data_IF_500210284259
#
_entry.id   IF_500210284259
#
_cell.length_a   1.000
_cell.length_b   1.000
_cell.length_c   1.000
_cell.angle_alpha   90.00
_cell.angle_beta   90.00
_cell.angle_gamma   90.00
#
_symmetry.space_group_name_H-M   'P 1'
#
loop_
_entity.id
_entity.type
_entity.pdbx_description
1 polymer ?
#
# COMPACT_ATOMS: atom_id res chain seq x y z
N UNK A 1 26.24 6.41 11.87
CA UNK A 1 24.88 7.03 11.80
C UNK A 1 23.94 6.33 10.95
N UNK A 2 22.92 6.07 11.12
CA UNK A 2 21.81 5.30 9.58
C UNK A 2 21.97 6.53 9.04
N UNK A 3 21.68 6.02 7.65
CA UNK A 3 21.48 7.08 6.30
C UNK A 3 20.52 7.34 5.57
N UNK A 4 19.20 6.15 6.22
CA UNK A 4 17.82 6.21 5.59
C UNK A 4 18.06 4.58 4.22
N UNK A 5 17.06 4.03 4.23
CA UNK A 5 17.34 2.65 3.34
C UNK A 5 17.19 3.55 1.99
N UNK A 6 17.43 2.60 1.22
CA UNK A 6 17.96 2.74 -0.22
C UNK A 6 16.19 3.13 -1.13
N UNK A 7 15.00 2.00 -0.54
CA UNK A 7 13.97 1.91 -0.50
C UNK A 7 13.03 1.87 0.47
N UNK A 8 12.31 3.00 0.21
CA UNK A 8 11.29 3.21 1.71
C UNK A 8 10.22 2.69 1.23
N UNK A 9 9.54 1.80 1.38
CA UNK A 9 7.82 1.24 1.02
C UNK A 9 7.15 2.32 2.29
N UNK A 10 5.72 2.65 1.89
CA UNK A 10 4.89 2.83 2.85
C UNK A 10 3.90 3.12 2.18
N UNK A 11 2.79 3.21 3.43
CA UNK A 11 1.12 3.92 3.10
C UNK A 11 0.35 4.31 4.08
N UNK A 12 -0.72 4.75 3.91
CA UNK A 12 -1.52 5.72 5.00
C UNK A 12 -1.64 4.98 6.18
N UNK A 13 -1.56 5.42 7.33
CA UNK A 13 -1.93 4.74 8.50
C UNK A 13 -3.11 4.15 8.42
N UNK A 14 -4.45 4.59 7.98
CA UNK A 14 -5.35 3.42 7.69
C UNK A 14 -4.68 1.74 7.28
N UNK A 15 -4.11 1.99 6.13
CA UNK A 15 -3.92 1.32 5.12
C UNK A 15 -3.05 0.49 5.74
N UNK A 16 -2.06 1.29 6.61
CA UNK A 16 -0.67 -0.33 7.50
C UNK A 16 -1.15 -0.01 8.58
N UNK A 17 -1.81 -0.15 9.47
CA UNK A 17 -2.46 -0.15 10.51
C UNK A 17 -2.52 -1.32 10.84
N UNK A 18 -1.96 -1.84 12.68
CA UNK A 18 -2.57 -3.34 12.87
C UNK A 18 -3.94 -3.12 13.35
N UNK A 19 -4.18 -2.27 13.64
CA UNK A 19 -6.43 -2.14 13.88
C UNK A 19 -6.45 -3.10 15.28
N UNK A 20 -5.19 -3.17 16.21
CA UNK A 20 -5.20 -4.03 17.03
C UNK A 20 -5.70 -5.06 17.10
N UNK A 21 -5.65 -5.64 15.91
CA UNK A 21 -5.70 -6.99 15.39
C UNK A 21 -7.46 -7.13 14.83
N UNK A 22 -7.75 -6.44 15.02
CA UNK A 22 -9.52 -6.28 14.26
C UNK A 22 -9.49 -6.00 12.70
N UNK A 23 -9.77 -6.56 11.66
CA UNK A 23 -9.92 -6.70 10.67
C UNK A 23 -10.80 -5.14 10.45
N UNK A 24 -11.93 -5.15 11.32
CA UNK A 24 -13.25 -4.48 10.72
C UNK A 24 -13.00 -3.21 11.18
N UNK A 25 -11.96 -2.37 11.66
CA UNK A 25 -11.64 -1.17 11.68
C UNK A 25 -10.87 -0.39 10.89
N UNK A 26 -11.16 -0.97 9.57
CA UNK A 26 -10.39 -0.41 8.34
C UNK A 26 -10.88 0.43 7.75
N UNK A 27 -12.59 0.15 7.91
CA UNK A 27 -13.79 1.43 7.07
C UNK A 27 -13.45 2.46 8.24
N UNK A 28 -13.19 2.77 8.76
CA UNK A 28 -12.94 4.07 9.93
C UNK A 28 -12.69 5.25 9.14
N UNK A 29 -11.12 4.41 8.66
CA UNK A 29 -10.45 5.43 8.05
C UNK A 29 -10.77 6.13 6.12
N UNK A 30 -12.26 5.61 5.99
CA UNK A 30 -13.22 6.06 4.63
C UNK A 30 -13.72 7.46 5.03
N UNK A 31 -13.91 7.75 6.62
CA UNK A 31 -14.74 8.78 7.52
C UNK A 31 -14.31 10.16 6.99
N UNK A 32 -15.05 10.96 6.77
CA UNK A 32 -14.56 12.56 6.78
C UNK A 32 -14.01 12.99 8.26
N UNK A 33 -12.80 14.23 8.00
CA UNK A 33 -11.99 14.48 9.06
C UNK A 33 -12.65 14.93 9.78
N UNK A 34 -14.26 15.70 9.80
CA UNK A 34 -15.08 16.51 10.25
C UNK A 34 -15.88 15.46 11.78
N UNK A 35 -16.03 14.54 10.78
CA UNK A 35 -16.65 13.02 11.90
C UNK A 35 -15.52 12.10 12.15
N UNK A 36 -14.53 12.59 12.19
CA UNK A 36 -13.32 11.46 12.51
C UNK A 36 -11.94 12.90 12.72
N UNK A 37 -11.59 13.89 13.90
CA UNK A 37 -10.37 14.18 13.53
C UNK A 37 -9.22 13.60 14.01
N UNK A 38 -8.35 13.93 13.50
CA UNK A 38 -6.64 13.75 13.15
C UNK A 38 -6.39 13.37 14.45
N UNK A 39 -7.03 13.76 15.72
CA UNK A 39 -6.20 13.74 17.23
C UNK A 39 -6.24 12.75 17.49
N UNK A 40 -7.29 11.63 17.13
CA UNK A 40 -7.52 10.10 17.76
C UNK A 40 -6.74 9.28 16.86
N UNK A 41 -6.47 9.20 15.84
CA UNK A 41 -5.49 8.25 14.96
C UNK A 41 -4.84 7.37 15.61
N UNK A 42 -3.77 8.05 15.86
CA UNK A 42 -2.83 6.61 16.84
C UNK A 42 -3.82 5.76 17.69
N UNK A 43 -4.81 5.98 18.45
CA UNK A 43 -6.00 4.90 19.21
C UNK A 43 -6.43 4.35 17.99
N UNK A 44 -6.83 4.53 16.86
CA UNK A 44 -7.82 3.73 16.00
C UNK A 44 -6.93 3.08 14.82
N UNK A 45 -5.64 4.00 14.43
CA UNK A 45 -5.11 3.42 13.57
C UNK A 45 -3.70 2.77 14.44
N UNK A 46 -3.47 2.22 15.16
CA UNK A 46 -2.33 1.74 15.77
C UNK A 46 -1.12 1.18 14.96
N UNK A 47 -0.27 1.68 14.69
CA UNK A 47 0.94 1.28 13.75
C UNK A 47 1.96 0.61 14.74
N UNK A 48 2.64 -0.67 14.31
CA UNK A 48 3.65 -1.37 15.33
C UNK A 48 5.12 -1.78 14.15
N UNK A 49 6.21 -0.93 14.68
CA UNK A 49 7.16 -0.43 14.01
C UNK A 49 8.20 -0.53 15.14
N UNK A 50 9.62 -0.82 14.71
CA UNK A 50 11.17 -1.43 15.40
C UNK A 50 12.12 -0.02 14.53
N UNK A 51 13.14 -0.66 14.80
CA UNK A 51 14.28 0.12 14.54
C UNK A 51 13.67 0.87 13.22
N UNK A 52 14.07 2.47 13.07
CA UNK A 52 14.12 2.94 12.37
C UNK A 52 12.84 3.43 10.88
N UNK A 53 11.75 3.49 11.78
CA UNK A 53 10.43 3.21 11.19
C UNK A 53 9.85 1.76 10.76
N UNK A 54 10.90 0.87 10.05
CA UNK A 54 10.49 -0.48 10.17
C UNK A 54 9.56 -0.93 10.36
N UNK A 55 8.31 -1.15 9.70
CA UNK A 55 6.80 -1.96 10.07
C UNK A 55 7.29 -3.51 10.77
N UNK A 56 6.45 -4.03 11.35
CA UNK A 56 6.84 -5.45 11.96
C UNK A 56 5.74 -5.91 11.39
N UNK A 57 4.24 -5.64 10.59
CA UNK A 57 3.67 -5.88 10.07
C UNK A 57 2.72 -4.79 9.03
N UNK A 58 2.50 -4.92 7.80
CA UNK A 58 1.88 -3.78 7.05
C UNK A 58 0.71 -4.43 6.40
N UNK A 59 0.12 -3.88 5.01
CA UNK A 59 -0.65 -4.25 4.05
C UNK A 59 -0.36 -5.24 3.28
N UNK A 60 -0.95 -6.41 2.66
CA UNK A 60 -0.50 -7.27 1.77
C UNK A 60 -0.21 -7.14 0.88
N UNK A 61 -0.36 -5.98 0.29
CA UNK A 61 0.29 -5.72 -1.29
C UNK A 61 1.73 -5.32 -0.77
N UNK A 62 2.19 -4.22 -0.02
CA UNK A 62 3.32 -3.15 0.37
C UNK A 62 4.16 -5.00 0.40
N UNK A 63 3.67 -5.81 1.36
CA UNK A 63 4.28 -6.93 1.47
C UNK A 63 4.72 -8.07 0.39
N UNK A 64 3.88 -7.76 -0.48
CA UNK A 64 4.27 -8.34 -1.73
C UNK A 64 4.79 -7.67 -2.99
N UNK A 65 5.55 -6.92 -2.98
CA UNK A 65 6.02 -5.44 -3.60
C UNK A 65 7.47 -5.50 -3.04
N UNK A 66 7.65 -5.67 -1.38
CA UNK A 66 8.53 -6.11 -0.83
C UNK A 66 9.31 -7.43 -1.31
N UNK A 67 8.44 -8.60 -0.65
CA UNK A 67 9.11 -9.44 -1.53
C UNK A 67 9.63 -9.82 -2.67
N UNK A 68 8.94 -9.23 -3.43
CA UNK A 68 9.34 -9.10 -5.14
C UNK A 68 10.62 -8.28 -5.39
N UNK A 69 10.57 -7.37 -4.56
CA UNK A 69 12.11 -6.69 -4.68
C UNK A 69 13.11 -7.86 -4.35
N UNK A 70 13.05 -8.21 -2.96
CA UNK A 70 14.15 -8.72 -2.59
C UNK A 70 14.27 -10.27 -3.47
N UNK A 71 13.13 -10.87 -3.58
CA UNK A 71 13.31 -12.05 -4.82
C UNK A 71 14.00 -11.67 -6.30
N UNK A 72 14.53 -10.30 -6.43
CA UNK A 72 14.51 -9.55 -7.78
C UNK A 72 16.34 -8.94 -7.19
N UNK A 73 16.80 -9.37 -5.97
CA UNK A 73 18.31 -9.34 -5.88
C UNK A 73 18.29 -7.90 -4.78
N UNK A 74 17.62 -7.04 -4.60
CA UNK A 74 17.59 -6.52 -3.15
C UNK A 74 17.78 -6.97 -2.10
N UNK A 75 18.41 -6.01 -1.25
CA UNK A 75 18.71 -6.94 0.11
C UNK A 75 17.71 -6.22 1.22
N UNK A 76 17.56 -6.51 2.25
CA UNK A 76 16.53 -6.43 3.27
C UNK A 76 17.34 -5.56 4.31
N UNK A 77 18.56 -4.72 4.32
CA UNK A 77 19.21 -4.13 4.82
C UNK A 77 18.48 -2.68 3.73
N UNK A 78 18.23 -2.83 2.62
CA UNK A 78 18.04 -1.72 1.77
C UNK A 78 16.69 -1.34 1.39
N UNK A 79 15.73 -2.13 1.64
CA UNK A 79 14.32 -1.99 1.23
C UNK A 79 13.77 -2.45 2.65
N UNK A 80 13.06 -1.40 3.22
CA UNK A 80 11.73 -1.41 4.01
C UNK A 80 10.41 -1.00 3.78
N UNK A 81 9.46 -1.68 4.44
CA UNK A 81 8.33 -1.40 4.93
C UNK A 81 8.16 -0.13 6.24
N UNK A 82 7.87 0.72 5.72
CA UNK A 82 8.18 2.17 6.93
C UNK A 82 6.47 2.16 7.44
N UNK A 83 6.76 2.61 8.88
CA UNK A 83 5.33 3.53 9.46
C UNK A 83 5.38 5.14 8.84
N UNK A 84 3.96 5.56 8.33
CA UNK A 84 4.23 6.92 8.24
C UNK A 84 4.44 7.75 8.95
N UNK A 85 4.69 7.37 10.12
CA UNK A 85 4.41 8.38 11.18
C UNK A 85 6.14 9.17 11.06
N UNK A 86 6.77 8.14 10.35
CA UNK A 86 8.41 8.11 11.04
C UNK A 86 9.10 7.83 9.99
N UNK A 87 8.90 8.59 9.26
CA UNK A 87 9.50 8.42 7.62
C UNK A 87 10.75 9.10 7.89
N UNK A 88 10.57 10.27 8.73
CA UNK A 88 11.67 11.00 8.75
C UNK A 88 13.15 10.26 9.79
N UNK A 89 12.87 8.85 10.08
CA UNK A 89 13.60 8.24 10.67
C UNK A 89 14.81 7.27 9.33
N UNK A 90 13.81 7.06 8.50
CA UNK A 90 13.54 5.95 7.71
C UNK A 90 14.48 6.33 6.17
N UNK A 91 13.95 8.01 5.65
CA UNK A 91 14.58 8.51 5.23
C UNK A 91 15.50 9.43 5.00
N UNK A 92 16.75 9.22 4.41
CA UNK A 92 17.87 10.26 4.13
C UNK A 92 18.63 10.48 3.14
N UNK A 93 19.95 10.57 3.28
CA UNK A 93 21.13 10.78 2.14
C UNK A 93 20.98 9.27 1.17
N UNK A 94 20.52 8.06 1.61
CA UNK A 94 21.10 6.94 0.95
C UNK A 94 19.53 6.64 0.03
N UNK A 95 18.54 7.06 0.34
CA UNK A 95 17.51 7.18 -0.17
C UNK A 95 17.18 7.36 -1.39
N UNK A 96 17.05 6.53 -2.50
CA UNK A 96 16.27 6.76 -4.01
C UNK A 96 15.10 6.70 -4.21
N UNK A 97 13.96 5.65 -3.39
CA UNK A 97 12.92 5.94 -3.99
C UNK A 97 12.11 5.60 -2.55
N UNK A 98 10.73 6.08 -2.88
CA UNK A 98 9.44 6.02 -1.90
C UNK A 98 8.57 5.17 -3.07
N UNK A 99 7.92 4.53 -2.46
CA UNK A 99 6.91 3.35 -2.81
C UNK A 99 5.85 3.48 -2.09
N UNK A 100 4.32 4.05 -2.32
CA UNK A 100 3.64 4.64 -1.65
C UNK A 100 2.26 3.75 -2.08
N UNK A 101 1.70 2.63 -0.97
CA UNK A 101 0.59 1.81 -1.80
C UNK A 101 -0.45 2.86 -0.84
N UNK A 102 -2.00 2.73 -1.97
CA UNK A 102 -3.10 3.86 -1.94
C UNK A 102 -3.97 2.28 -1.88
N UNK A 103 -5.39 2.99 -1.13
CA UNK A 103 -6.37 2.38 -1.51
C UNK A 103 -7.46 3.41 -1.73
N UNK A 104 -7.46 5.13 -0.77
CA UNK A 104 -8.15 5.81 -1.31
C UNK A 104 -7.51 7.01 -0.89
N UNK A 105 -6.72 7.26 -2.05
CA UNK A 105 -5.90 8.67 -1.94
C UNK A 105 -6.69 9.76 -2.07
N UNK A 106 -7.72 9.94 -2.86
CA UNK A 106 -8.33 10.65 -3.15
C UNK A 106 -9.83 10.99 -2.33
N UNK A 107 -9.77 10.35 -2.00
CA UNK A 107 -11.61 10.26 -1.07
C UNK A 107 -12.57 9.80 -1.82
N UNK A 108 -12.35 9.31 -3.31
CA UNK A 108 -13.37 8.69 -3.95
C UNK A 108 -13.85 7.80 -4.60
N UNK A 109 -13.23 6.67 -3.33
CA UNK A 109 -13.94 5.29 -3.93
C UNK A 109 -15.04 5.64 -3.17
N UNK A 110 -15.84 4.05 -3.95
CA UNK A 110 -17.24 3.53 -3.85
C UNK A 110 -17.58 3.66 -1.99
N UNK A 111 -16.68 3.38 -1.34
CA UNK A 111 -16.62 2.70 -0.25
C UNK A 111 -16.86 4.41 0.72
N UNK A 112 -15.80 5.44 0.41
CA UNK A 112 -15.97 6.86 1.18
C UNK A 112 -17.17 7.50 0.49
N UNK A 113 -17.86 7.19 -0.62
CA UNK A 113 -18.61 8.08 -1.38
C UNK A 113 -20.06 7.49 -0.63
N UNK A 114 -20.09 6.48 -0.61
CA UNK A 114 -21.10 6.12 0.46
C UNK A 114 -21.06 6.17 1.57
N UNK A 115 -20.73 6.05 2.22
CA UNK A 115 -20.20 6.55 3.88
C UNK A 115 -20.40 7.94 3.43
N UNK A 116 -19.70 9.39 2.90
CA UNK A 116 -20.64 11.09 2.80
C UNK A 116 -21.94 10.48 2.44
N UNK A 117 -22.62 9.84 1.76
CA UNK A 117 -24.02 9.81 1.25
C UNK A 117 -24.92 8.95 2.41
N UNK A 118 -24.57 8.42 3.25
CA UNK A 118 -25.26 8.11 4.48
C UNK A 118 -25.40 8.40 5.59
N UNK A 119 -23.84 9.12 5.39
CA UNK A 119 -23.91 11.02 6.92
C UNK A 119 -24.88 11.72 6.64
N UNK A 120 -24.73 12.40 5.18
CA UNK A 120 -25.75 13.27 4.80
C UNK A 120 -27.19 12.99 4.57
N UNK A 121 -27.59 12.14 4.45
CA UNK A 121 -28.88 11.17 4.81
C UNK A 121 -29.25 11.46 6.78
N UNK A 122 -28.05 11.28 7.30
CA UNK A 122 -28.20 11.42 8.66
C UNK A 122 -28.49 12.93 9.51
N UNK A 123 -28.35 13.59 8.28
CA UNK A 123 -28.02 15.46 8.19
C UNK A 123 -26.70 15.30 9.04
N UNK A 124 -26.12 14.72 8.58
CA UNK A 124 -24.91 15.69 9.24
C UNK A 124 -23.79 16.15 7.69
N UNK A 125 -23.54 17.07 7.59
CA UNK A 125 -23.32 17.52 6.36
C UNK A 125 -21.54 17.63 6.01
N UNK A 126 -21.03 16.30 5.77
CA UNK A 126 -19.47 16.27 5.65
C UNK A 126 -18.75 16.77 4.71
N UNK A 127 -17.96 18.04 5.66
CA UNK A 127 -16.92 19.09 4.53
C UNK A 127 -16.13 18.23 4.01
N UNK A 128 -14.94 18.03 4.53
CA UNK A 128 -13.34 17.51 5.01
C UNK A 128 -13.57 16.27 4.03
N UNK A 129 -12.32 16.01 3.74
CA UNK A 129 -11.74 15.19 2.71
C UNK A 129 -12.00 13.93 4.14
N UNK A 130 -11.46 12.18 3.51
CA UNK A 130 -11.80 11.11 3.94
C UNK A 130 -10.05 11.30 5.27
N UNK A 131 -10.30 10.42 5.67
CA UNK A 131 -9.07 10.60 7.06
C UNK A 131 -7.73 9.94 5.80
N UNK A 132 -7.87 8.82 4.99
CA UNK A 132 -7.13 8.18 3.96
C UNK A 132 -6.72 8.82 3.09
N UNK A 133 -7.29 9.78 2.55
CA UNK A 133 -7.16 10.53 1.89
C UNK A 133 -5.83 12.32 2.34
N UNK A 134 -6.54 12.47 3.57
CA UNK A 134 -5.80 13.38 4.15
C UNK A 134 -4.42 12.44 4.22
N UNK A 135 -4.15 11.24 4.63
CA UNK A 135 -3.23 10.87 5.65
C UNK A 135 -2.00 10.57 4.05
N UNK A 136 -2.82 10.27 3.24
CA UNK A 136 -2.34 10.15 2.05
C UNK A 136 -1.04 11.51 1.45
N UNK A 137 -2.39 12.20 1.07
CA UNK A 137 -1.57 13.93 1.31
C UNK A 137 -0.62 14.27 1.66
N UNK A 138 -0.80 13.72 3.40
CA UNK A 138 0.82 13.86 4.20
C UNK A 138 1.75 13.86 4.08
N UNK A 139 1.98 12.04 3.46
CA UNK A 139 3.05 11.72 2.89
C UNK A 139 3.50 11.96 1.76
N UNK A 140 2.47 12.26 0.87
CA UNK A 140 3.14 12.99 -0.77
C UNK A 140 3.92 14.09 0.02
N UNK A 141 3.21 14.96 1.37
CA UNK A 141 3.91 16.54 1.21
C UNK A 141 4.66 16.48 2.18
N UNK A 142 5.50 14.99 2.41
CA UNK A 142 6.20 15.26 3.62
C UNK A 142 7.32 15.58 3.90
N UNK A 143 7.64 16.58 4.69
CA UNK A 143 9.25 17.51 4.19
C UNK A 143 10.15 16.89 4.28
N UNK A 144 10.40 15.83 4.82
CA UNK A 144 11.54 14.97 4.36
C UNK A 144 11.53 14.58 3.12
N UNK A 145 10.55 13.44 2.35
CA UNK A 145 10.37 14.16 0.60
C UNK A 145 10.83 15.15 -0.33
N UNK A 146 10.34 16.09 0.42
CA UNK A 146 10.59 17.51 -0.19
C UNK A 146 11.78 17.60 -0.51
N UNK A 147 12.62 17.52 0.89
CA UNK A 147 14.32 17.11 1.12
C UNK A 147 15.28 16.59 0.13
N UNK A 148 14.81 15.88 0.06
CA UNK A 148 15.34 14.86 -0.80
C UNK A 148 15.07 14.59 -2.43
N UNK A 149 14.32 15.32 -2.95
CA UNK A 149 13.20 15.22 -4.29
C UNK A 149 14.30 15.37 -5.27
N UNK A 150 15.35 16.03 -5.24
CA UNK A 150 16.41 15.88 -6.33
C UNK A 150 16.97 14.64 -6.58
N UNK A 151 17.11 13.79 -6.13
CA UNK A 151 17.50 12.31 -6.04
C UNK A 151 16.38 11.23 -5.39
N UNK A 152 15.94 12.00 -5.00
CA UNK A 152 14.28 10.81 -3.87
C UNK A 152 13.00 10.54 -5.38
N UNK A 153 13.02 9.23 -6.14
CA UNK A 153 11.79 9.10 -6.97
C UNK A 153 10.61 8.72 -6.18
N UNK A 154 9.52 9.20 -6.22
CA UNK A 154 7.97 9.06 -5.67
C UNK A 154 7.26 7.65 -7.13
N UNK A 155 6.69 6.70 -6.30
CA UNK A 155 6.31 5.98 -6.90
C UNK A 155 4.78 5.26 -6.33
N UNK A 156 3.61 5.46 -6.60
CA UNK A 156 2.65 5.11 -5.83
C UNK A 156 1.89 4.18 -6.77
N UNK A 157 1.55 3.02 -5.94
CA UNK A 157 0.19 2.09 -6.59
C UNK A 157 -0.65 1.50 -5.86
N UNK A 158 -1.32 0.50 -6.14
CA UNK A 158 -1.57 0.00 -5.26
C UNK A 158 -3.41 0.13 -5.62
N UNK A 159 -4.51 -0.52 -5.23
CA UNK A 159 -6.11 -0.20 -5.33
C UNK A 159 -7.19 1.03 -5.64
N UNK A 160 -6.20 1.68 -5.18
CA UNK A 160 -6.54 3.24 -5.38
C UNK A 160 -6.22 3.91 -6.21
N UNK A 161 -5.52 3.33 -7.55
CA UNK A 161 -4.54 4.63 -7.89
C UNK A 161 -5.10 4.91 -9.33
N UNK A 162 -5.99 4.40 -9.33
CA UNK A 162 -7.67 5.28 -10.31
C UNK A 162 -7.43 6.29 -10.42
N UNK A 163 -7.35 6.78 -9.05
CA UNK A 163 -8.38 8.25 -8.41
C UNK A 163 -7.17 9.47 -9.27
N UNK A 164 -5.72 9.34 -8.85
CA UNK A 164 -4.84 9.66 -9.59
C UNK A 164 -4.86 9.89 -11.05
N UNK A 165 -4.72 8.64 -11.53
CA UNK A 165 -4.64 8.49 -13.40
C UNK A 165 -5.89 9.65 -13.53
N UNK A 166 -7.15 8.92 -13.01
CA UNK A 166 -8.33 9.52 -14.14
C UNK A 166 -8.34 11.02 -13.58
N UNK A 167 -7.91 11.66 -12.41
CA UNK A 167 -8.20 13.03 -12.10
C UNK A 167 -6.76 13.81 -13.34
N UNK A 168 -6.01 13.10 -13.26
CA UNK A 168 -5.09 14.11 -13.88
C UNK A 168 -3.60 14.65 -13.09
N UNK A 169 -3.95 14.20 -11.24
CA UNK A 169 -3.23 14.72 -11.13
C UNK A 169 -1.90 14.68 -10.62
N UNK A 170 -0.76 13.23 -11.19
CA UNK A 170 -0.07 12.87 -11.13
C UNK A 170 1.45 13.67 -11.05
N UNK A 171 1.28 15.03 -11.57
CA UNK A 171 2.49 15.75 -11.68
C UNK A 171 2.05 16.66 -10.62
N UNK A 172 1.07 17.27 -10.55
CA UNK A 172 1.00 18.01 -9.56
C UNK A 172 0.75 17.48 -8.26
N UNK A 173 0.50 16.31 -7.60
CA UNK A 173 1.48 15.90 -6.83
C UNK A 173 2.56 15.18 -6.46
N UNK A 174 3.48 15.61 -7.39
CA UNK A 174 4.99 15.04 -7.71
C UNK A 174 5.39 14.19 -7.59
N UNK A 175 4.58 13.10 -8.00
CA UNK A 175 4.47 11.59 -8.50
C UNK A 175 5.06 11.20 -9.56
N UNK A 176 6.96 10.51 -9.24
CA UNK A 176 7.35 10.44 -10.70
C UNK A 176 6.42 9.49 -11.72
N UNK A 177 6.18 7.91 -10.92
CA UNK A 177 5.67 7.19 -11.34
C UNK A 177 4.11 6.30 -10.71
N UNK A 178 3.11 6.17 -11.82
CA UNK A 178 2.06 5.09 -11.32
C UNK A 178 1.88 4.04 -11.68
N UNK A 179 1.75 3.01 -10.93
CA UNK A 179 1.85 1.64 -10.97
C UNK A 179 0.30 0.86 -11.37
N UNK A 180 -0.20 0.65 -11.54
CA UNK A 180 -1.76 0.72 -12.25
C UNK A 180 -1.86 -1.12 -11.94
N UNK A 181 -2.93 -1.83 -11.64
CA UNK A 181 -2.80 -3.18 -11.53
C UNK A 181 -1.42 -4.00 -10.60
N UNK A 182 -1.22 -5.01 -11.21
CA UNK A 182 -0.22 -6.14 -10.53
C UNK A 182 1.29 -5.78 -10.44
N UNK A 183 1.46 -5.26 -9.00
CA UNK A 183 2.84 -4.71 -9.31
C UNK A 183 4.25 -5.72 -9.40
N UNK A 184 4.20 -6.78 -8.87
CA UNK A 184 5.09 -7.51 -8.72
C UNK A 184 5.90 -7.70 -9.83
N UNK A 185 5.82 -7.93 -11.10
CA UNK A 185 6.30 -7.80 -12.36
C UNK A 185 7.42 -6.54 -12.50
N UNK A 186 6.75 -5.07 -12.18
CA UNK A 186 7.11 -4.13 -12.70
C UNK A 186 7.95 -3.73 -11.87
N UNK A 187 7.81 -3.66 -10.52
CA UNK A 187 8.28 -2.96 -9.75
C UNK A 187 9.59 -3.25 -9.19
N UNK A 188 10.56 -4.42 -9.09
CA UNK A 188 11.82 -4.17 -9.50
C UNK A 188 12.38 -3.99 -10.53
N UNK A 189 12.13 -3.45 -11.74
CA UNK A 189 12.66 -2.60 -12.76
C UNK A 189 12.35 -1.36 -12.13
N UNK A 190 11.55 -1.02 -11.83
CA UNK A 190 10.86 0.77 -11.59
C UNK A 190 12.28 1.17 -10.55
N UNK A 191 12.05 0.31 -9.51
CA UNK A 191 12.90 0.68 -8.41
C UNK A 191 14.69 0.68 -8.70
N UNK A 192 14.75 -0.50 -9.54
CA UNK A 192 16.02 -0.28 -9.65
C UNK A 192 16.69 0.86 -10.95
N UNK A 193 15.91 1.21 -11.31
CA UNK A 193 15.91 2.67 -12.30
C UNK A 193 16.27 3.83 -11.36
N UNK A 194 14.75 3.90 -10.38
CA UNK A 194 14.93 5.07 -9.27
C UNK A 194 16.28 5.05 -8.35
N UNK A 195 16.83 3.53 -8.07
CA UNK A 195 18.34 3.86 -7.35
C UNK A 195 19.67 4.09 -8.12
N UNK A 196 19.26 3.94 -9.68
CA UNK A 196 20.41 4.28 -10.63
C UNK A 196 20.16 5.95 -11.16
N UNK A 197 19.26 6.40 -10.72
CA UNK A 197 18.91 7.62 -10.52
C UNK A 197 18.40 8.20 -12.53
N UNK A 198 18.09 7.04 -12.81
CA UNK A 198 17.31 7.23 -14.37
C UNK A 198 15.92 8.19 -14.06
N UNK A 199 15.59 8.11 -15.53
CA UNK A 199 14.22 8.59 -15.71
C UNK A 199 13.11 7.50 -15.37
N UNK A 200 12.01 7.94 -14.92
CA UNK A 200 11.11 6.97 -14.95
C UNK A 200 10.16 7.47 -15.59
N UNK A 201 9.21 6.31 -16.15
CA UNK A 201 7.99 6.42 -16.95
C UNK A 201 6.93 6.94 -16.25
N UNK A 202 6.40 7.88 -16.61
CA UNK A 202 4.75 8.43 -15.65
C UNK A 202 3.99 7.07 -15.21
N UNK A 203 3.36 6.32 -15.73
CA UNK A 203 2.55 5.60 -15.64
C UNK A 203 2.80 4.51 -16.15
N UNK A 204 2.83 3.11 -15.80
CA UNK A 204 3.14 1.71 -15.85
C UNK A 204 1.89 0.62 -15.19
N UNK A 205 1.51 0.06 -16.41
CA UNK A 205 0.55 -0.97 -16.26
C UNK A 205 1.30 -2.30 -15.80
N UNK A 206 0.49 -2.72 -14.72
CA UNK A 206 1.29 -4.11 -14.39
C UNK A 206 0.39 -5.38 -14.91
N UNK A 207 0.88 -6.31 -15.62
CA UNK A 207 -0.27 -7.55 -16.22
C UNK A 207 -0.15 -8.23 -15.36
N UNK A 208 -1.19 -9.21 -15.19
CA UNK A 208 -1.52 -10.20 -14.34
C UNK A 208 -0.48 -11.24 -14.03
N UNK A 209 0.04 -11.43 -12.92
CA UNK A 209 0.93 -12.01 -12.36
C UNK A 209 1.34 -13.86 -12.44
N UNK A 210 1.98 -14.07 -13.30
CA UNK A 210 1.95 -15.94 -13.30
C UNK A 210 2.20 -16.53 -11.89
N UNK A 211 1.36 -17.76 -11.72
CA UNK A 211 1.14 -18.18 -10.26
C UNK A 211 2.54 -18.70 -9.76
N UNK A 212 3.35 -18.66 -10.62
CA UNK A 212 4.93 -19.26 -10.35
C UNK A 212 5.65 -18.13 -9.95
N UNK A 213 4.96 -16.65 -10.35
CA UNK A 213 5.76 -15.31 -9.85
C UNK A 213 5.16 -14.68 -8.60
N UNK A 214 4.22 -14.57 -8.21
CA UNK A 214 3.94 -14.43 -6.97
C UNK A 214 4.67 -14.83 -5.91
N UNK A 215 5.17 -14.00 -5.19
CA UNK A 215 6.13 -13.95 -4.68
C UNK A 215 5.68 -14.49 -2.65
N UNK A 216 6.14 -15.27 -1.83
CA UNK A 216 5.63 -15.61 -0.87
C UNK A 216 6.55 -14.18 0.42
N UNK A 217 5.10 -13.40 0.55
CA UNK A 217 5.75 -12.28 1.87
C UNK A 217 6.88 -12.42 2.74
N UNK A 218 7.30 -11.47 2.98
CA UNK A 218 8.61 -11.72 3.89
C UNK A 218 8.60 -10.64 5.04
N UNK A 219 7.88 -9.97 5.23
CA UNK A 219 7.16 -9.11 6.28
C UNK A 219 5.46 -9.69 6.36
N UNK A 220 4.75 -9.90 7.72
CA UNK A 220 3.90 -10.30 8.15
C UNK A 220 2.74 -9.28 7.82
N UNK A 221 1.85 -9.93 7.19
CA UNK A 221 0.38 -9.21 6.39
C UNK A 221 -0.80 -9.06 7.36
N UNK A 222 -0.46 -8.40 8.33
CA UNK A 222 -1.43 -8.82 9.72
C UNK A 222 -2.59 -10.43 9.75
N UNK A 223 -1.72 -10.80 9.45
CA UNK A 223 -2.98 -12.39 8.83
C UNK A 223 -3.52 -12.57 7.98
N UNK A 224 -3.38 -11.33 6.76
CA UNK A 224 -4.10 -11.73 5.92
C UNK A 224 -3.40 -12.32 4.60
N UNK A 225 -3.91 -13.75 4.37
CA UNK A 225 -3.02 -14.93 3.58
C UNK A 225 -4.10 -15.18 2.37
N UNK A 226 -3.82 -15.08 0.87
CA UNK A 226 -4.25 -14.85 -0.28
C UNK A 226 -4.35 -16.48 -0.71
N UNK A 227 -5.55 -16.67 -0.99
CA UNK A 227 -5.94 -18.12 -1.60
C UNK A 227 -6.35 -18.52 -2.94
N UNK A 228 -6.79 -17.51 -3.54
CA UNK A 228 -6.80 -17.19 -4.66
C UNK A 228 -6.94 -15.46 -5.30
N UNK A 229 -6.38 -15.51 -6.43
CA UNK A 229 -6.11 -13.81 -7.25
C UNK A 229 -7.08 -14.06 -8.33
N UNK A 230 -7.86 -12.94 -8.63
CA UNK A 230 -8.95 -12.68 -10.11
C UNK A 230 -9.60 -12.96 -9.23
N UNK A 231 -11.27 -12.43 -10.13
CA UNK A 231 -12.61 -13.17 -10.17
C UNK A 231 -12.90 -13.83 -11.14
N UNK A 232 -12.38 -13.95 -12.69
CA UNK A 232 -12.69 -14.18 -13.92
C UNK A 232 -14.29 -14.16 -14.26
N UNK A 233 -15.04 -13.62 -13.54
CA UNK A 233 -16.09 -12.80 -14.17
C UNK A 233 -16.60 -12.14 -15.78
N UNK A 234 -15.54 -11.30 -15.37
CA UNK A 234 -15.37 -10.36 -17.14
C UNK A 234 -16.82 -9.54 -16.80
N UNK A 235 -16.82 -8.59 -15.64
CA UNK A 235 -17.74 -7.58 -15.06
C UNK A 235 -17.02 -6.46 -16.15
N UNK A 236 -18.01 -5.65 -16.40
CA UNK A 236 -17.42 -4.33 -17.58
C UNK A 236 -16.87 -3.47 -16.70
N UNK A 237 -16.82 -3.28 -15.46
CA UNK A 237 -16.77 -2.44 -14.11
C UNK A 237 -15.55 -2.82 -13.65
N UNK A 238 -14.84 -4.01 -13.79
CA UNK A 238 -13.99 -4.60 -13.31
C UNK A 238 -12.81 -4.02 -13.87
N UNK A 239 -11.67 -4.05 -12.91
CA UNK A 239 -10.43 -4.03 -13.19
C UNK A 239 -9.69 -5.49 -14.46
N UNK A 240 -9.65 -5.01 -15.61
CA UNK A 240 -9.00 -5.93 -16.51
C UNK A 240 -7.64 -7.28 -15.75
N UNK A 241 -7.32 -6.79 -14.47
CA UNK A 241 -6.37 -7.54 -13.97
C UNK A 241 -7.29 -8.75 -13.72
N UNK A 242 -8.41 -8.67 -13.15
CA UNK A 242 -9.23 -9.67 -11.82
C UNK A 242 -9.53 -10.82 -12.87
N UNK A 243 -9.32 -10.34 -14.31
CA UNK A 243 -9.71 -11.85 -15.29
C UNK A 243 -9.38 -12.99 -14.94
N UNK A 244 -7.80 -12.93 -15.05
CA UNK A 244 -6.95 -14.07 -14.69
C UNK A 244 -7.48 -14.51 -13.17
N UNK A 245 -8.36 -15.53 -12.91
CA UNK A 245 -8.50 -16.68 -11.89
C UNK A 245 -7.08 -17.28 -11.69
N UNK A 246 -6.49 -17.16 -10.45
CA UNK A 246 -5.42 -17.81 -10.07
C UNK A 246 -5.69 -19.08 -8.41
N UNK A 247 -5.61 -19.93 -8.46
CA UNK A 247 -5.61 -20.97 -7.39
C UNK A 247 -4.42 -20.88 -6.68
N UNK A 248 -4.01 -20.12 -5.18
CA UNK A 248 -2.92 -20.27 -4.79
C UNK A 248 -2.59 -21.41 -4.11
N UNK A 249 -1.49 -22.11 -4.51
CA UNK A 249 -0.92 -22.77 -4.31
C UNK A 249 -0.87 -23.65 -2.80
N UNK A 250 -1.15 -24.97 -2.18
CA UNK A 250 -1.31 -25.04 -0.94
C UNK A 250 -0.16 -24.51 -0.12
N UNK A 251 0.69 -25.24 -0.99
CA UNK A 251 2.33 -24.97 -0.36
C UNK A 251 2.55 -23.33 -0.12
N UNK A 252 2.35 -22.28 -0.93
CA UNK A 252 2.75 -20.92 -1.26
C UNK A 252 1.47 -20.65 0.12
N UNK A 253 0.25 -21.05 0.43
CA UNK A 253 -0.51 -20.51 1.71
C UNK A 253 0.01 -21.16 2.38
N UNK A 254 0.64 -21.94 2.97
CA UNK A 254 1.37 -22.76 4.46
C UNK A 254 2.44 -21.65 4.72
N UNK A 255 2.69 -21.48 3.43
CA UNK A 255 4.16 -20.39 4.07
C UNK A 255 3.71 -18.76 4.48
N UNK A 256 2.97 -18.54 3.85
CA UNK A 256 2.51 -16.85 4.36
C UNK A 256 2.04 -16.78 5.64
N UNK A 257 1.06 -18.22 5.99
CA UNK A 257 0.72 -18.41 7.78
C UNK A 257 1.51 -18.42 8.09
N UNK A 258 2.94 -19.25 7.40
CA UNK A 258 3.96 -19.34 9.15
C UNK A 258 4.80 -17.96 9.12
N UNK A 259 4.83 -17.23 8.08
CA UNK A 259 5.30 -15.78 8.40
C UNK A 259 4.46 -15.20 9.12
N UNK A 260 3.16 -15.21 9.02
CA UNK A 260 2.24 -14.52 9.41
C UNK A 260 2.14 -15.03 11.41
N UNK A 261 2.60 -16.39 11.59
CA UNK A 261 1.89 -16.82 12.63
C UNK A 261 3.39 -16.39 13.17
N UNK A 262 4.87 -16.75 13.20
CA UNK A 262 5.80 -16.03 13.49
C UNK A 262 5.98 -14.58 13.63
N UNK A 263 5.49 -13.72 12.70
CA UNK A 263 4.95 -12.37 13.15
C UNK A 263 4.15 -11.71 14.67
N UNK A 264 3.48 -13.09 15.21
CA UNK A 264 3.26 -12.79 16.05
C UNK A 264 1.17 -12.91 16.33
N UNK A 265 0.98 -13.56 14.94
CA UNK A 265 -0.22 -13.38 14.43
C UNK A 265 -1.70 -14.54 14.94
N UNK A 266 -2.48 -14.33 15.10
CA UNK A 266 -3.25 -15.21 15.75
C UNK A 266 -4.68 -15.86 15.45
N UNK A 267 -4.46 -15.20 14.23
CA UNK A 267 -5.80 -15.13 13.48
C UNK A 267 -5.42 -14.96 11.89
N UNK A 268 -5.82 -15.94 10.98
CA UNK A 268 -5.23 -16.25 9.83
C UNK A 268 -6.62 -15.44 8.80
N UNK A 269 -6.68 -14.48 8.20
CA UNK A 269 -7.95 -13.94 7.19
C UNK A 269 -7.46 -14.37 6.06
N UNK A 270 -8.25 -15.45 5.14
CA UNK A 270 -8.23 -16.25 4.10
C UNK A 270 -8.87 -15.10 3.29
N UNK A 271 -8.00 -14.77 2.02
CA UNK A 271 -8.39 -13.39 1.18
C UNK A 271 -9.10 -13.93 0.12
N UNK A 272 -9.43 -13.56 -1.13
CA UNK A 272 -9.81 -14.33 -2.31
C UNK A 272 -11.02 -12.91 -2.51
N UNK A 273 -11.03 -12.79 -4.21
CA UNK A 273 -11.88 -12.03 -4.87
C UNK A 273 -13.06 -12.51 -5.24
N UNK A 274 -13.04 -14.11 -5.29
CA UNK A 274 -14.23 -15.24 -5.42
C UNK A 274 -13.86 -16.58 -5.00
N UNK A 275 -14.42 -16.80 -4.00
CA UNK A 275 -14.58 -17.86 -3.45
C UNK A 275 -14.88 -19.33 -4.18
N UNK A 276 -15.91 -19.22 -4.97
CA UNK A 276 -16.73 -20.23 -5.82
C UNK A 276 -16.33 -20.48 -6.84
N UNK A 277 -15.19 -20.30 -7.38
CA UNK A 277 -14.74 -21.14 -8.93
C UNK A 277 -13.92 -22.18 -8.33
#
# INVERSE_FOLDING_TARGET
MFRGFGIVLTGDEGLVSTYSKSHHLGFASGLPMDVFPSFFDKLLFPTASGKHGRMKTSQYGLCKIEASLLDNGFSREDVAIVDPRRLDEAVGPNTRAVGIGVLDPLGINYGTMLLRYVLRLMGVNARLQSYMSWATMRILKHPVIKKYRSRLKVIVGGQGVWEIIDSGLRARLGIDTLVEGEGELVAPSIFAKAIKGEELVPHVKGPPVPLEKIPIIRTPSRGIVEITRGCGRGCRFCNPTLLMYRNIPLEKIIREVEVNVAGGERKILLHSENFHR
#
